data_IF_059278447236
#
_entry.id   IF_059278447236
#
_cell.length_a   1.000
_cell.length_b   1.000
_cell.length_c   1.000
_cell.angle_alpha   90.00
_cell.angle_beta   90.00
_cell.angle_gamma   90.00
#
_symmetry.space_group_name_H-M   'P 1'
#
loop_
_entity.id
_entity.type
_entity.pdbx_description
1 polymer ?
#
# COMPACT_ATOMS: atom_id res chain seq x y z
N UNK A 1 -36.06 16.72 -13.77
CA UNK A 1 -35.68 15.04 -12.90
C UNK A 1 -34.70 14.72 -12.37
N UNK A 2 -34.30 15.27 -10.94
CA UNK A 2 -32.81 14.79 -10.20
C UNK A 2 -33.31 13.50 -9.69
N UNK A 3 -32.59 12.90 -10.45
CA UNK A 3 -32.31 10.83 -9.91
C UNK A 3 -31.62 10.78 -8.22
N UNK A 4 -32.65 9.93 -8.16
CA UNK A 4 -32.40 9.68 -6.36
C UNK A 4 -31.33 9.20 -6.23
N UNK A 5 -30.18 9.37 -6.56
CA UNK A 5 -28.91 8.01 -6.36
C UNK A 5 -28.78 8.27 -4.86
N UNK A 6 -30.07 6.86 -3.98
CA UNK A 6 -29.74 6.67 -2.53
C UNK A 6 -28.35 5.91 -2.04
N UNK A 7 -27.77 6.61 -1.28
CA UNK A 7 -27.10 5.35 -0.21
C UNK A 7 -27.14 3.98 -0.64
N UNK A 8 -28.14 3.18 -1.01
CA UNK A 8 -28.45 2.31 -1.09
C UNK A 8 -27.49 1.30 -2.56
N UNK A 9 -27.04 2.30 -3.37
CA UNK A 9 -26.70 1.95 -4.42
C UNK A 9 -24.80 1.59 -4.08
N UNK A 10 -24.40 2.33 -3.07
CA UNK A 10 -23.10 1.89 -2.61
C UNK A 10 -22.97 1.08 -1.81
N UNK A 11 -24.33 1.20 -0.84
CA UNK A 11 -24.12 -0.28 0.34
C UNK A 11 -24.23 -1.74 -0.51
N UNK A 12 -24.77 -1.49 -1.33
CA UNK A 12 -25.25 -2.90 -2.60
C UNK A 12 -23.85 -3.59 -3.43
N UNK A 13 -23.18 -2.75 -3.77
CA UNK A 13 -21.96 -2.74 -4.16
C UNK A 13 -20.77 -3.28 -3.08
N UNK A 14 -21.07 -3.56 -1.89
CA UNK A 14 -20.06 -4.26 -0.81
C UNK A 14 -20.98 -5.28 -0.25
N UNK A 15 -21.35 -6.05 -1.32
CA UNK A 15 -21.79 -7.55 -0.89
C UNK A 15 -20.50 -8.57 -1.20
N UNK A 16 -19.54 -8.52 -0.63
CA UNK A 16 -18.56 -9.91 -0.48
C UNK A 16 -19.76 -10.93 -1.00
N UNK A 17 -18.91 -11.90 -1.94
CA UNK A 17 -19.25 -12.99 -2.16
C UNK A 17 -19.15 -13.92 -1.12
N UNK A 18 -20.29 -14.81 -0.43
CA UNK A 18 -20.77 -15.08 0.66
C UNK A 18 -20.05 -16.95 0.62
N UNK A 19 -18.79 -16.76 -0.57
CA UNK A 19 -18.12 -18.24 -0.92
C UNK A 19 -16.77 -18.54 -0.03
N UNK A 20 -16.46 -18.11 0.90
CA UNK A 20 -15.60 -18.26 1.58
C UNK A 20 -15.80 -19.28 2.71
N UNK A 21 -17.18 -19.28 3.26
CA UNK A 21 -17.48 -20.08 4.40
C UNK A 21 -18.26 -21.67 3.85
N UNK A 22 -18.04 -22.55 3.63
CA UNK A 22 -18.07 -23.89 3.42
C UNK A 22 -18.55 -24.48 4.95
N UNK A 23 -19.28 -25.14 5.10
CA UNK A 23 -19.78 -25.72 6.66
C UNK A 23 -18.55 -26.87 6.94
N UNK A 24 -17.66 -25.78 7.95
CA UNK A 24 -16.76 -26.78 8.56
C UNK A 24 -16.92 -28.12 8.89
N UNK A 25 -16.85 -28.92 8.14
CA UNK A 25 -17.06 -30.38 8.74
C UNK A 25 -15.89 -30.65 10.05
N UNK A 26 -16.47 -30.70 11.53
CA UNK A 26 -15.67 -31.01 12.59
C UNK A 26 -14.61 -32.61 12.48
N UNK A 27 -13.51 -32.53 11.45
CA UNK A 27 -12.51 -33.10 11.58
C UNK A 27 -12.25 -33.57 12.71
N UNK A 28 -11.50 -34.62 13.27
CA UNK A 28 -11.18 -34.93 15.17
C UNK A 28 -9.82 -34.07 15.41
N UNK A 29 -9.63 -34.28 16.78
CA UNK A 29 -9.26 -33.35 17.39
C UNK A 29 -7.94 -33.28 17.18
N UNK A 30 -6.72 -32.11 16.40
CA UNK A 30 -5.75 -32.95 16.52
C UNK A 30 -4.92 -32.86 17.41
N UNK A 31 -4.58 -34.33 17.68
CA UNK A 31 -3.34 -35.11 18.68
C UNK A 31 -1.93 -34.78 17.91
N UNK A 32 -1.28 -33.07 18.26
CA UNK A 32 -0.31 -32.92 17.97
C UNK A 32 0.31 -32.12 19.00
N UNK A 33 1.62 -31.59 19.34
CA UNK A 33 1.84 -30.81 20.11
C UNK A 33 1.26 -29.20 19.72
N UNK A 34 0.57 -28.60 20.49
CA UNK A 34 0.43 -27.41 19.70
C UNK A 34 1.61 -26.63 19.19
N UNK A 35 0.86 -26.26 17.92
CA UNK A 35 1.84 -24.85 17.36
C UNK A 35 2.85 -24.04 17.85
N UNK A 36 3.96 -24.04 17.96
CA UNK A 36 5.02 -23.01 18.56
C UNK A 36 4.45 -21.77 17.73
N UNK A 37 3.65 -21.23 17.23
CA UNK A 37 3.51 -19.91 16.72
C UNK A 37 2.50 -19.81 16.26
N UNK A 38 1.52 -18.95 16.56
CA UNK A 38 0.18 -18.40 16.24
C UNK A 38 -0.19 -18.04 14.18
N UNK A 39 -1.38 -17.41 14.12
CA UNK A 39 -1.28 -16.67 12.94
C UNK A 39 -0.70 -15.24 12.89
N UNK A 40 -0.79 -14.64 13.82
CA UNK A 40 -0.07 -13.28 14.25
C UNK A 40 1.20 -13.79 14.29
N UNK A 41 1.93 -14.76 14.72
CA UNK A 41 3.32 -14.39 14.71
C UNK A 41 3.78 -14.88 13.10
N UNK A 42 3.22 -15.02 12.45
CA UNK A 42 3.29 -15.39 11.17
C UNK A 42 3.09 -14.45 10.31
N UNK A 43 1.91 -13.42 10.60
CA UNK A 43 1.94 -11.89 10.28
C UNK A 43 2.81 -11.19 10.96
N UNK A 44 3.28 -11.10 11.79
CA UNK A 44 4.76 -10.00 11.76
C UNK A 44 5.77 -10.71 11.55
N UNK A 45 6.33 -12.19 11.12
CA UNK A 45 7.35 -12.69 10.69
C UNK A 45 7.38 -11.94 9.18
N UNK A 46 6.11 -12.11 8.51
CA UNK A 46 6.03 -11.63 6.74
C UNK A 46 5.75 -10.11 6.80
N UNK A 47 6.09 -9.21 7.90
CA UNK A 47 5.76 -7.74 7.66
C UNK A 47 7.13 -7.40 8.00
N UNK A 48 8.08 -7.87 9.21
CA UNK A 48 9.09 -8.23 9.23
C UNK A 48 9.99 -8.36 7.91
N UNK A 49 9.63 -9.14 7.11
CA UNK A 49 10.86 -9.28 5.77
C UNK A 49 10.30 -8.50 4.76
N UNK A 50 8.63 -7.20 4.65
CA UNK A 50 8.64 -6.45 3.77
C UNK A 50 7.06 -7.14 3.06
N UNK A 51 6.37 -6.49 3.29
CA UNK A 51 5.07 -6.60 3.00
C UNK A 51 5.20 -7.12 1.27
N UNK A 52 5.63 -6.30 0.78
CA UNK A 52 6.00 -7.25 -0.77
C UNK A 52 6.85 -8.00 -1.12
N UNK A 53 7.62 -7.96 -0.45
CA UNK A 53 8.89 -9.17 -0.85
C UNK A 53 8.65 -10.42 0.32
N UNK A 54 8.03 -10.54 1.23
CA UNK A 54 7.90 -12.34 1.78
C UNK A 54 7.43 -13.07 1.15
N UNK A 55 8.20 -14.69 1.13
CA UNK A 55 7.99 -15.68 0.57
C UNK A 55 7.62 -16.31 1.92
N UNK A 56 6.97 -17.25 1.52
CA UNK A 56 6.56 -18.23 2.98
C UNK A 56 7.55 -19.52 3.11
N UNK A 57 8.81 -18.96 2.34
CA UNK A 57 9.65 -20.02 2.56
C UNK A 57 10.76 -19.28 3.49
N UNK A 58 10.80 -18.07 3.45
CA UNK A 58 11.71 -16.82 4.03
C UNK A 58 10.88 -16.86 5.49
N UNK A 59 9.66 -16.72 5.69
CA UNK A 59 8.78 -16.93 6.94
C UNK A 59 8.77 -17.61 7.62
N UNK A 60 8.94 -19.32 7.11
CA UNK A 60 8.94 -20.52 7.83
C UNK A 60 10.30 -20.17 8.34
N UNK A 61 11.62 -20.01 7.79
CA UNK A 61 13.12 -19.94 8.15
C UNK A 61 13.56 -18.77 9.04
N UNK A 62 12.44 -17.74 9.57
CA UNK A 62 12.32 -17.07 10.56
C UNK A 62 11.51 -17.07 11.98
N UNK A 63 10.54 -18.35 11.69
CA UNK A 63 9.91 -18.98 12.81
C UNK A 63 10.61 -20.46 13.11
N UNK A 64 11.94 -20.32 12.39
CA UNK A 64 12.49 -21.92 12.79
C UNK A 64 11.67 -23.47 12.49
N UNK A 65 10.82 -23.36 11.87
CA UNK A 65 9.49 -24.01 10.88
C UNK A 65 9.91 -25.01 9.74
N UNK A 66 9.20 -25.36 8.97
CA UNK A 66 9.06 -25.98 7.92
C UNK A 66 8.09 -25.21 7.01
N UNK A 67 7.85 -24.92 5.60
CA UNK A 67 6.89 -23.91 5.44
C UNK A 67 5.53 -24.86 5.07
N UNK A 68 5.46 -26.68 5.11
CA UNK A 68 4.60 -27.22 5.61
C UNK A 68 4.04 -26.85 6.81
N UNK A 69 4.71 -26.52 7.80
CA UNK A 69 3.82 -26.31 9.20
C UNK A 69 3.13 -25.28 8.83
N UNK A 70 3.49 -23.54 8.20
CA UNK A 70 2.62 -22.52 8.21
C UNK A 70 1.14 -22.86 7.50
N UNK A 71 1.10 -23.94 6.71
CA UNK A 71 -0.42 -24.26 6.32
C UNK A 71 -1.17 -24.72 7.48
N UNK A 72 -0.77 -24.98 8.38
CA UNK A 72 -1.82 -24.83 9.56
C UNK A 72 -2.94 -23.69 10.02
N UNK A 73 -1.96 -22.68 9.94
CA UNK A 73 -2.33 -21.02 10.34
C UNK A 73 -2.99 -20.61 8.99
N UNK A 74 -2.27 -20.84 8.17
CA UNK A 74 -2.47 -19.65 6.92
C UNK A 74 -2.82 -20.88 5.47
N UNK A 75 -3.38 -20.71 4.74
CA UNK A 75 -3.85 -21.38 3.16
C UNK A 75 -3.37 -20.87 2.47
N UNK A 76 -2.86 -19.74 2.21
CA UNK A 76 -1.80 -19.75 0.75
C UNK A 76 -1.03 -18.37 1.33
N UNK A 77 -0.08 -17.94 -0.24
CA UNK A 77 0.82 -16.82 0.28
C UNK A 77 -0.81 -15.23 0.27
N UNK A 78 -1.31 -15.47 -0.53
CA UNK A 78 -2.19 -14.61 -0.72
C UNK A 78 -3.38 -14.53 0.82
N UNK A 79 -3.54 -15.41 1.55
CA UNK A 79 -4.45 -15.44 2.71
C UNK A 79 -3.75 -14.65 3.61
N UNK A 80 -2.06 -15.17 3.61
CA UNK A 80 -1.48 -14.35 4.52
C UNK A 80 -0.88 -13.01 4.16
N UNK A 81 -0.88 -12.34 2.69
CA UNK A 81 -0.73 -10.77 2.37
C UNK A 81 -2.50 -10.42 2.84
N UNK A 82 -3.36 -10.72 2.43
CA UNK A 82 -4.72 -10.21 3.29
C UNK A 82 -4.60 -10.18 4.74
N UNK A 83 -3.79 -11.16 5.46
CA UNK A 83 -3.86 -11.03 7.05
C UNK A 83 -2.70 -10.10 7.55
N UNK A 84 -1.86 -9.45 6.53
CA UNK A 84 -1.13 -8.73 6.74
C UNK A 84 -1.11 -7.06 6.58
N UNK A 85 -1.96 -6.98 5.57
CA UNK A 85 -2.72 -5.51 4.89
C UNK A 85 -3.44 -5.64 6.29
N UNK A 86 -4.83 -6.50 6.96
CA UNK A 86 -5.68 -6.15 7.64
C UNK A 86 -4.92 -5.47 9.42
N UNK A 87 -3.62 -6.48 9.37
CA UNK A 87 -3.13 -5.84 10.22
C UNK A 87 -2.32 -4.21 9.93
N UNK A 88 -2.08 -4.18 9.11
CA UNK A 88 -1.64 -2.94 9.03
C UNK A 88 -2.35 -1.65 8.63
N UNK A 89 -4.06 -1.97 8.41
CA UNK A 89 -4.65 -1.16 8.32
C UNK A 89 -5.47 -0.65 9.89
N UNK A 90 -5.49 -1.50 10.96
CA UNK A 90 -5.44 -1.57 12.42
C UNK A 90 -4.59 -0.16 12.72
N UNK A 91 -3.47 0.08 12.27
CA UNK A 91 -2.63 1.29 12.87
C UNK A 91 -2.44 2.26 12.10
N UNK A 92 -3.72 2.41 11.09
CA UNK A 92 -3.94 4.20 10.49
C UNK A 92 -4.65 4.50 12.13
N UNK A 93 -4.10 6.08 12.15
CA UNK A 93 -4.55 6.72 13.46
C UNK A 93 -5.49 7.51 12.76
N UNK A 94 -6.78 7.52 13.19
CA UNK A 94 -7.47 8.37 12.81
C UNK A 94 -7.93 9.09 14.03
N UNK A 95 -7.25 9.25 15.12
CA UNK A 95 -7.36 10.34 15.88
C UNK A 95 -7.32 11.69 15.29
N UNK A 96 -7.81 12.45 15.01
CA UNK A 96 -7.96 13.71 14.43
C UNK A 96 -7.85 14.87 15.51
N UNK A 97 -7.13 15.87 15.82
CA UNK A 97 -7.64 16.46 17.04
C UNK A 97 -8.07 18.03 16.49
N UNK A 98 -8.07 18.28 15.41
CA UNK A 98 -8.70 19.84 14.19
C UNK A 98 -9.95 19.03 14.43
N UNK A 99 -10.88 20.35 14.32
CA UNK A 99 -12.14 20.95 14.61
C UNK A 99 -12.68 20.89 13.14
N UNK A 100 -12.32 21.10 12.22
CA UNK A 100 -12.86 21.55 10.65
C UNK A 100 -12.22 19.76 9.95
N UNK A 101 -13.18 19.90 8.97
CA UNK A 101 -12.95 18.75 7.46
C UNK A 101 -11.86 18.90 7.13
N UNK A 102 -11.23 19.74 7.08
CA UNK A 102 -9.67 20.28 6.28
C UNK A 102 -8.77 19.84 7.60
N UNK A 103 -8.70 20.11 8.57
CA UNK A 103 -7.68 19.58 9.72
C UNK A 103 -7.95 17.81 9.15
N UNK A 104 -9.11 17.62 9.42
CA UNK A 104 -9.40 15.87 9.20
C UNK A 104 -9.08 15.15 8.07
N UNK A 105 -9.02 15.81 6.92
CA UNK A 105 -8.17 15.46 5.31
C UNK A 105 -7.17 15.53 5.76
N UNK A 106 -6.21 16.77 6.25
CA UNK A 106 -4.71 16.93 6.67
C UNK A 106 -4.54 15.65 7.09
N UNK A 107 -4.55 15.37 8.28
CA UNK A 107 -4.36 13.94 10.00
C UNK A 107 -4.62 12.88 9.05
N UNK A 108 -5.88 12.92 8.16
CA UNK A 108 -5.67 11.52 6.86
C UNK A 108 -5.12 11.07 6.21
N UNK A 109 -4.32 12.36 5.82
CA UNK A 109 -3.03 11.77 4.72
C UNK A 109 -2.21 11.83 5.35
N UNK A 110 -1.74 12.83 6.41
CA UNK A 110 -0.45 12.41 7.18
C UNK A 110 -0.57 10.54 7.97
N UNK A 111 -1.50 10.30 8.04
CA UNK A 111 -2.05 9.23 8.60
C UNK A 111 -1.14 8.18 7.61
N UNK A 112 -2.09 7.91 6.81
CA UNK A 112 -1.59 7.46 5.37
C UNK A 112 0.02 7.21 4.96
N UNK A 113 0.10 8.35 4.88
CA UNK A 113 1.69 9.09 4.63
C UNK A 113 2.49 8.29 5.63
N UNK A 114 2.43 7.81 6.82
CA UNK A 114 3.22 7.64 8.43
C UNK A 114 3.39 6.26 8.08
N UNK A 115 1.98 5.91 7.48
CA UNK A 115 1.85 3.81 7.26
C UNK A 115 2.47 3.53 5.93
N UNK A 116 2.61 4.39 4.77
CA UNK A 116 3.42 3.84 3.93
C UNK A 116 4.82 4.17 4.36
N UNK A 117 5.40 4.84 4.36
CA UNK A 117 6.52 5.00 5.36
C UNK A 117 7.31 3.96 6.18
N UNK A 118 6.12 3.42 7.63
CA UNK A 118 6.50 2.44 8.10
C UNK A 118 6.52 1.34 7.66
N UNK A 119 5.94 1.06 6.22
CA UNK A 119 5.93 -0.30 5.57
C UNK A 119 6.16 -0.30 4.34
N UNK A 120 7.85 -0.11 4.00
CA UNK A 120 8.31 -0.01 2.81
C UNK A 120 7.29 -1.19 1.07
N UNK A 121 6.77 -0.84 0.47
CA UNK A 121 6.34 -1.39 -0.48
C UNK A 121 4.88 -1.73 -0.66
N UNK A 122 4.42 -1.26 0.63
CA UNK A 122 3.08 -1.15 0.98
C UNK A 122 1.71 -0.74 -0.42
N UNK A 123 2.13 1.07 -0.49
CA UNK A 123 1.87 1.69 -1.78
C UNK A 123 1.97 0.60 -3.23
N UNK A 124 2.41 0.00 -3.55
CA UNK A 124 2.74 -1.23 -4.60
C UNK A 124 1.78 -2.00 -4.56
N UNK A 125 2.03 -2.62 -3.82
CA UNK A 125 0.89 -3.64 -2.91
C UNK A 125 -0.56 -3.38 -2.89
N UNK A 126 -0.90 -2.19 -2.65
CA UNK A 126 -2.32 -1.35 -2.71
C UNK A 126 -2.62 -1.52 -4.57
N UNK A 127 -1.81 -0.64 -4.96
CA UNK A 127 -2.03 -0.82 -6.33
C UNK A 127 -2.24 -1.79 -7.08
N UNK A 128 -1.10 -2.56 -7.21
CA UNK A 128 -1.19 -4.11 -7.73
C UNK A 128 -1.96 -5.12 -7.25
N UNK A 129 -2.30 -5.06 -6.51
CA UNK A 129 -3.46 -6.26 -5.85
C UNK A 129 -4.92 -5.67 -5.62
N UNK A 130 -5.42 -6.42 -7.22
CA UNK A 130 -7.08 -5.87 -7.26
C UNK A 130 -7.91 -5.37 -5.88
N UNK A 131 -7.72 -6.28 -4.89
CA UNK A 131 -8.51 -6.33 -3.53
C UNK A 131 -7.76 -6.18 -2.37
N UNK A 132 -6.60 -5.51 -2.48
CA UNK A 132 -5.73 -4.94 -1.01
C UNK A 132 -6.75 -3.80 -0.36
N UNK A 133 -7.44 -2.53 -1.49
CA UNK A 133 -7.85 -1.75 -0.74
C UNK A 133 -9.28 -2.03 0.01
N UNK A 134 -10.04 -3.28 -0.41
CA UNK A 134 -10.80 -3.79 0.18
C UNK A 134 -10.70 -3.47 2.26
N UNK A 135 -9.34 -3.78 1.83
CA UNK A 135 -8.83 -4.26 3.55
C UNK A 135 -9.07 -3.12 4.28
N UNK A 136 -8.38 -1.88 4.14
CA UNK A 136 -8.59 -0.59 4.45
C UNK A 136 -10.31 -0.15 4.46
N UNK A 137 -11.49 -0.78 4.46
CA UNK A 137 -12.89 0.02 4.27
C UNK A 137 -13.65 0.22 5.48
N UNK A 138 -13.00 -0.72 6.79
CA UNK A 138 -12.95 -0.42 7.91
C UNK A 138 -12.76 1.40 8.17
N UNK A 139 -11.42 1.95 8.25
CA UNK A 139 -10.48 2.91 8.28
C UNK A 139 -11.27 4.23 7.29
N UNK A 140 -11.67 3.71 6.05
CA UNK A 140 -12.11 4.63 5.13
C UNK A 140 -13.42 4.95 5.76
N UNK A 141 -14.46 3.82 6.04
CA UNK A 141 -15.69 4.35 6.68
C UNK A 141 -15.73 5.15 7.65
N UNK A 142 -14.56 5.21 8.45
CA UNK A 142 -14.62 5.95 10.04
C UNK A 142 -13.91 7.41 9.48
N UNK A 143 -13.11 7.49 8.41
CA UNK A 143 -12.53 9.35 8.02
C UNK A 143 -13.52 9.62 7.44
N UNK A 144 -14.90 8.81 6.47
CA UNK A 144 -15.46 9.19 6.29
C UNK A 144 -16.91 9.64 7.29
N UNK A 145 -16.72 9.22 8.05
CA UNK A 145 -18.21 9.40 9.00
C UNK A 145 -17.64 11.16 9.84
N UNK A 146 -15.74 11.15 9.77
CA UNK A 146 -15.48 11.93 10.82
C UNK A 146 -15.43 13.32 9.85
N UNK A 147 -15.59 13.60 8.42
CA UNK A 147 -16.04 14.57 7.61
C UNK A 147 -17.14 14.91 7.70
N UNK A 148 -17.92 14.38 7.45
CA UNK A 148 -19.30 14.56 7.73
C UNK A 148 -19.88 14.92 8.98
N UNK A 149 -19.48 14.42 9.95
CA UNK A 149 -19.71 15.04 11.06
C UNK A 149 -18.74 16.33 11.86
N UNK A 150 -18.26 17.06 10.79
CA UNK A 150 -17.50 18.34 10.76
C UNK A 150 -17.98 19.19 9.79
N UNK A 151 -19.57 18.52 9.08
CA UNK A 151 -19.75 19.14 8.12
C UNK A 151 -19.64 19.57 6.48
N UNK A 152 -18.99 18.11 6.05
CA UNK A 152 -18.29 18.16 4.76
C UNK A 152 -20.15 17.22 4.11
N UNK A 153 -20.16 17.83 3.11
CA UNK A 153 -21.49 17.13 2.91
C UNK A 153 -20.67 15.24 2.21
N UNK A 154 -21.74 14.40 2.52
CA UNK A 154 -21.38 13.19 2.65
C UNK A 154 -21.14 12.66 0.75
N UNK A 155 -21.24 13.14 -0.35
CA UNK A 155 -20.95 12.84 -1.22
C UNK A 155 -19.52 13.23 -1.71
N UNK A 156 -19.19 14.72 -0.99
CA UNK A 156 -18.07 15.22 -1.17
C UNK A 156 -17.00 14.34 -0.91
N UNK A 157 -17.55 14.01 0.49
CA UNK A 157 -16.80 13.43 1.76
C UNK A 157 -15.79 11.97 1.28
N UNK A 158 -16.95 11.30 0.31
CA UNK A 158 -16.14 10.17 -0.38
C UNK A 158 -15.19 10.62 -1.43
N UNK A 159 -15.48 11.46 -2.31
CA UNK A 159 -14.93 11.86 -3.53
C UNK A 159 -13.56 12.25 -2.89
N UNK A 160 -13.86 13.02 -2.13
CA UNK A 160 -12.31 13.99 -1.41
C UNK A 160 -11.06 13.05 -0.66
N UNK A 161 -11.74 11.59 -0.13
CA UNK A 161 -11.15 10.96 0.65
C UNK A 161 -10.63 10.06 -0.41
N UNK A 162 -11.23 9.66 -1.27
CA UNK A 162 -10.71 8.67 -2.57
C UNK A 162 -9.62 9.36 -3.43
N UNK A 163 -9.87 10.59 -3.68
CA UNK A 163 -8.89 11.38 -4.58
C UNK A 163 -7.54 11.76 -3.35
N UNK A 164 -7.34 12.27 -2.04
CA UNK A 164 -6.26 12.28 -1.30
C UNK A 164 -5.53 10.86 -1.48
N UNK A 165 -6.77 9.68 -1.09
CA UNK A 165 -6.43 8.03 -1.18
C UNK A 165 -5.16 8.15 -2.41
N UNK A 166 -5.50 8.13 -3.21
CA UNK A 166 -5.09 7.58 -4.69
C UNK A 166 -3.98 8.73 -4.60
N UNK A 167 -4.15 10.56 -4.38
CA UNK A 167 -3.06 11.48 -4.75
C UNK A 167 -1.62 10.70 -3.70
N UNK A 168 -1.80 10.54 -2.36
CA UNK A 168 -0.91 10.00 -1.32
C UNK A 168 -0.52 8.31 -1.63
N UNK A 169 -1.09 7.69 -1.98
CA UNK A 169 -0.38 5.93 -2.25
C UNK A 169 0.37 5.93 -3.81
N UNK A 170 0.09 7.16 -4.72
CA UNK A 170 0.26 6.74 -6.02
C UNK A 170 1.50 7.60 -6.22
N UNK A 171 2.02 8.97 -4.92
CA UNK A 171 2.78 10.07 -4.83
C UNK A 171 3.86 9.00 -4.38
N UNK A 172 4.02 8.12 -2.83
CA UNK A 172 4.43 7.50 -2.39
C UNK A 172 5.34 6.27 -3.05
N UNK A 173 4.45 5.87 -4.11
CA UNK A 173 4.87 4.66 -4.96
C UNK A 173 5.90 5.24 -5.99
N UNK A 174 5.74 6.50 -6.49
CA UNK A 174 6.54 6.75 -7.42
C UNK A 174 7.35 7.19 -6.35
N UNK A 175 8.15 7.86 -5.50
CA UNK A 175 9.02 8.31 -4.30
C UNK A 175 9.94 7.37 -4.20
N UNK A 176 9.22 6.10 -3.93
CA UNK A 176 9.97 4.59 -3.27
C UNK A 176 10.49 4.20 -4.83
N UNK A 177 9.93 4.37 -6.29
CA UNK A 177 10.69 3.95 -7.19
C UNK A 177 12.01 5.05 -7.39
N UNK A 178 11.88 6.09 -7.32
CA UNK A 178 13.14 7.25 -7.18
C UNK A 178 13.72 7.12 -6.31
N UNK A 179 13.88 6.40 -5.37
CA UNK A 179 14.28 6.02 -4.10
C UNK A 179 15.35 4.74 -4.01
N UNK A 180 14.78 4.10 -4.49
CA UNK A 180 15.38 2.41 -5.21
C UNK A 180 16.77 2.73 -5.87
N UNK A 181 17.65 1.51 -5.61
CA UNK A 181 18.39 1.21 -6.85
C UNK A 181 17.71 0.48 -7.52
N UNK A 182 17.74 1.06 -9.35
CA UNK A 182 17.35 0.27 -10.27
C UNK A 182 18.35 -0.92 -10.38
N UNK A 183 17.72 -2.16 -10.44
CA UNK A 183 18.13 -3.35 -11.02
C UNK A 183 18.26 -3.38 -12.82
N UNK A 184 19.21 -3.03 -13.32
CA UNK A 184 19.49 -2.87 -14.61
C UNK A 184 19.20 -4.56 -15.36
N UNK A 185 18.66 -5.24 -15.15
CA UNK A 185 18.41 -6.60 -15.62
C UNK A 185 17.19 -6.61 -15.52
N UNK A 186 16.39 -5.77 -16.24
CA UNK A 186 15.00 -6.16 -16.35
C UNK A 186 15.32 -7.55 -17.39
N UNK A 187 14.65 -8.47 -16.90
CA UNK A 187 14.43 -10.31 -18.03
C UNK A 187 13.73 -9.46 -19.17
N UNK A 188 14.76 -9.86 -19.87
CA UNK A 188 13.79 -10.27 -21.09
C UNK A 188 12.55 -11.62 -21.21
N UNK A 189 11.73 -11.16 -21.87
CA UNK A 189 10.62 -12.40 -21.56
C UNK A 189 11.39 -13.34 -22.00
N UNK A 190 11.86 -14.32 -21.46
CA UNK A 190 12.69 -15.85 -21.68
C UNK A 190 13.90 -16.06 -20.97
N UNK A 191 14.57 -15.29 -20.08
CA UNK A 191 15.54 -16.02 -19.21
C UNK A 191 15.79 -16.17 -17.76
N UNK A 192 14.22 -17.00 -17.47
CA UNK A 192 13.58 -17.53 -16.28
C UNK A 192 14.65 -18.65 -15.41
N UNK A 193 15.60 -19.58 -16.01
CA UNK A 193 16.12 -20.64 -15.54
C UNK A 193 17.37 -20.73 -15.89
N UNK A 194 18.15 -19.77 -14.87
CA UNK A 194 20.08 -20.09 -14.69
C UNK A 194 20.06 -19.30 -13.61
N UNK A 195 18.95 -18.75 -12.49
CA UNK A 195 19.82 -17.74 -11.65
C UNK A 195 19.32 -19.05 -10.12
N UNK A 196 20.23 -20.14 -10.26
CA UNK A 196 20.07 -20.98 -8.53
C UNK A 196 21.29 -21.01 -8.21
N UNK A 197 22.74 -20.33 -8.77
CA UNK A 197 23.93 -20.25 -7.84
C UNK A 197 24.63 -19.43 -7.01
N UNK A 198 24.27 -18.36 -7.23
CA UNK A 198 25.24 -16.72 -6.84
C UNK A 198 24.67 -16.12 -5.51
N UNK A 199 24.14 -16.66 -4.70
CA UNK A 199 23.76 -15.80 -3.43
C UNK A 199 24.42 -15.03 -2.74
N UNK A 200 25.86 -14.65 -2.55
CA UNK A 200 26.69 -14.23 -2.17
C UNK A 200 27.32 -12.96 -2.84
N UNK A 201 27.82 -12.82 -4.12
CA UNK A 201 28.20 -11.27 -5.14
C UNK A 201 26.97 -10.53 -5.23
N UNK A 202 25.62 -10.55 -4.96
CA UNK A 202 24.60 -9.67 -5.30
C UNK A 202 24.26 -8.62 -4.07
N UNK A 203 24.87 -9.07 -2.90
CA UNK A 203 24.78 -7.55 -1.96
C UNK A 203 25.86 -6.49 -1.96
N UNK A 204 27.06 -6.74 -2.52
CA UNK A 204 27.95 -5.83 -2.62
C UNK A 204 27.44 -4.92 -4.09
N UNK A 205 27.12 -5.89 -5.38
CA UNK A 205 26.56 -4.86 -6.14
C UNK A 205 25.42 -3.83 -6.16
N UNK A 206 24.69 -4.02 -5.13
CA UNK A 206 22.94 -3.02 -4.83
C UNK A 206 23.77 -1.87 -4.20
N UNK A 207 24.70 -1.77 -3.73
CA UNK A 207 25.37 -0.16 -2.98
C UNK A 207 25.72 0.32 -4.26
N UNK A 208 26.32 -0.14 -5.02
CA UNK A 208 26.77 0.83 -6.49
C UNK A 208 25.72 1.22 -7.66
N UNK A 209 24.43 0.62 -7.51
CA UNK A 209 23.69 1.01 -8.66
C UNK A 209 22.93 2.37 -8.51
N UNK A 210 22.67 2.90 -9.25
CA UNK A 210 21.77 4.09 -9.66
C UNK A 210 20.32 3.86 -9.09
N UNK A 211 20.16 4.90 -7.93
CA UNK A 211 18.63 5.12 -7.85
C UNK A 211 17.55 5.80 -9.12
N UNK A 212 16.43 5.42 -9.07
CA UNK A 212 15.86 5.96 -9.93
C UNK A 212 16.05 7.47 -10.40
N UNK A 213 16.22 8.29 -9.30
CA UNK A 213 16.59 9.68 -9.43
C UNK A 213 17.46 10.19 -10.56
N UNK A 214 18.44 9.20 -9.69
CA UNK A 214 20.06 8.98 -10.62
C UNK A 214 19.66 8.81 -12.00
N UNK A 215 19.19 7.88 -12.61
CA UNK A 215 18.69 7.27 -13.74
C UNK A 215 17.77 8.52 -14.55
N UNK A 216 16.56 9.03 -13.68
CA UNK A 216 15.96 10.12 -15.00
C UNK A 216 16.86 11.20 -14.81
N UNK A 217 17.95 12.02 -13.71
CA UNK A 217 18.53 12.60 -13.76
C UNK A 217 19.39 12.74 -14.92
N UNK A 218 20.32 11.24 -15.30
CA UNK A 218 20.82 11.17 -16.20
C UNK A 218 20.70 11.13 -17.74
N UNK A 219 18.80 10.52 -17.81
CA UNK A 219 17.73 10.87 -18.95
C UNK A 219 17.61 12.22 -19.39
N UNK A 220 17.31 13.18 -18.30
CA UNK A 220 17.00 14.52 -18.54
C UNK A 220 18.08 15.15 -18.83
N UNK A 221 19.23 15.18 -18.54
CA UNK A 221 20.81 15.48 -19.14
C UNK A 221 21.01 15.29 -20.55
N UNK A 222 20.96 14.37 -21.00
CA UNK A 222 21.19 13.54 -22.30
C UNK A 222 20.21 14.45 -23.21
N UNK A 223 18.75 14.14 -22.72
CA UNK A 223 17.97 15.06 -23.37
C UNK A 223 17.68 16.67 -23.79
N UNK A 224 18.38 16.79 -22.67
CA UNK A 224 18.44 18.37 -22.74
C UNK A 224 19.43 19.27 -24.12
N UNK A 225 20.22 18.15 -24.20
CA UNK A 225 20.88 18.37 -26.04
C UNK A 225 19.95 19.07 -26.71
N UNK A 226 18.71 18.16 -26.91
CA UNK A 226 17.83 18.57 -28.26
C UNK A 226 16.53 18.70 -27.75
N UNK A 227 15.86 19.26 -26.64
CA UNK A 227 14.96 19.41 -25.93
C UNK A 227 14.58 20.29 -24.69
N UNK A 228 14.36 21.60 -24.76
CA UNK A 228 13.87 22.37 -23.35
C UNK A 228 12.75 21.38 -22.53
N UNK A 229 13.63 21.29 -21.28
CA UNK A 229 12.10 20.56 -20.32
C UNK A 229 11.56 21.61 -19.59
N UNK A 230 10.25 21.67 -19.55
CA UNK A 230 9.66 22.39 -18.29
C UNK A 230 9.93 22.05 -17.11
N UNK A 231 10.35 22.83 -15.94
CA UNK A 231 11.16 23.35 -14.92
C UNK A 231 10.44 21.58 -13.72
N UNK A 232 8.98 21.60 -13.93
CA UNK A 232 7.86 20.57 -13.53
C UNK A 232 8.17 18.96 -13.81
N UNK A 233 8.84 19.05 -14.92
CA UNK A 233 9.82 17.60 -15.52
C UNK A 233 11.05 17.57 -15.07
N UNK A 234 11.81 18.64 -14.44
CA UNK A 234 13.32 18.39 -14.42
C UNK A 234 13.63 17.41 -13.63
N UNK A 235 13.81 16.77 -13.29
CA UNK A 235 14.33 15.59 -12.07
C UNK A 235 14.98 16.15 -11.28
N UNK A 236 14.83 16.36 -9.46
CA UNK A 236 15.46 16.97 -8.88
C UNK A 236 15.23 16.55 -7.20
N UNK A 237 15.83 16.97 -6.26
CA UNK A 237 15.84 16.14 -4.61
C UNK A 237 14.39 16.46 -4.26
N UNK A 238 13.28 17.24 -4.68
CA UNK A 238 12.12 17.64 -4.63
C UNK A 238 10.86 16.15 -4.59
N UNK A 239 11.29 15.46 -5.88
CA UNK A 239 11.04 14.51 -6.38
C UNK A 239 10.82 13.41 -5.52
N UNK A 240 11.89 13.29 -4.69
CA UNK A 240 11.90 12.08 -3.45
C UNK A 240 11.56 12.43 -2.11
N UNK A 241 11.25 13.77 -1.77
CA UNK A 241 10.08 14.18 -1.07
C UNK A 241 9.18 15.00 -1.05
N UNK A 242 8.39 14.75 0.36
CA UNK A 242 6.71 14.91 0.09
C UNK A 242 6.61 16.31 0.13
N UNK A 243 6.93 17.33 -0.29
CA UNK A 243 6.53 18.93 -0.50
C UNK A 243 5.50 18.84 -1.33
N UNK A 244 5.81 18.05 -2.86
CA UNK A 244 4.59 18.16 -3.54
C UNK A 244 3.06 17.97 -2.88
N UNK A 245 3.12 16.43 -2.26
CA UNK A 245 1.89 16.35 -1.95
C UNK A 245 1.35 17.53 -0.84
N UNK A 246 1.68 17.96 0.04
CA UNK A 246 1.02 19.26 0.76
C UNK A 246 0.41 20.51 -0.15
N UNK A 247 1.05 20.62 -1.06
CA UNK A 247 0.60 21.31 -2.00
C UNK A 247 -0.84 20.98 -2.98
N UNK A 248 -0.50 19.90 -3.18
CA UNK A 248 -1.97 18.80 -3.57
C UNK A 248 -3.05 18.75 -3.14
N UNK A 249 -2.73 18.43 -1.86
CA UNK A 249 -4.06 18.36 -0.78
C UNK A 249 -4.46 20.08 -0.63
N UNK A 250 -3.92 20.64 -0.11
CA UNK A 250 -4.31 21.86 -0.42
C UNK A 250 -5.44 22.66 -1.42
N UNK A 251 -4.83 22.30 -2.79
CA UNK A 251 -5.37 22.74 -3.63
C UNK A 251 -6.65 21.61 -4.24
N UNK A 252 -6.83 20.55 -3.35
CA UNK A 252 -8.13 19.65 -3.29
C UNK A 252 -9.04 20.54 -2.32
N UNK A 253 -8.38 20.64 -0.87
CA UNK A 253 -9.01 21.09 0.05
C UNK A 253 -9.72 22.53 -0.75
N UNK A 254 -9.19 23.51 -1.30
CA UNK A 254 -9.78 24.69 -2.19
C UNK A 254 -10.70 24.43 -3.08
N UNK A 255 -10.69 23.21 -3.61
CA UNK A 255 -11.21 23.10 -4.64
C UNK A 255 -13.16 22.36 -4.15
N UNK A 256 -13.06 22.23 -2.93
CA UNK A 256 -13.93 21.55 -2.16
C UNK A 256 -14.67 22.62 -1.81
N UNK A 257 -13.65 23.37 -1.27
CA UNK A 257 -14.83 24.53 -0.37
C UNK A 257 -15.19 26.04 -1.54
N UNK A 258 -14.57 25.93 -2.51
CA UNK A 258 -15.40 26.66 -3.95
C UNK A 258 -16.46 25.80 -4.52
N UNK A 259 -17.16 25.01 -4.36
CA UNK A 259 -17.96 23.47 -4.42
C UNK A 259 -19.01 24.09 -3.86
N UNK A 260 -19.05 23.80 -2.00
CA UNK A 260 -19.94 23.99 -1.50
C UNK A 260 -20.30 24.90 -1.14
#
# INVERSE_FOLDING_TARGET
MKGDLTLSAVQRAITVPAHYGGPMTRLGNPTGPKPRFSRADVVEAALALGIADFTLTAVAGRLGVAVSGLYRTISSREDLLAACLERVATQMDLAHPGTTWQDAILAHAESMWNLLEQYPGLAGVVVSVPWAHQLFAGPFAQAHQSLVDRGLDPEDAGVVLDFVGDTVITMHAQIEVMRSPIDQAAPSPGAADERGRDGHQGQANRANRPTGLEEASRFAAASARTRTMPAILTPNESWIQRGGLDRKIEIIIRGVEASS
#
